data_IF_331300461897
#
_entry.id   IF_331300461897
#
_cell.length_a   1.000
_cell.length_b   1.000
_cell.length_c   1.000
_cell.angle_alpha   90.00
_cell.angle_beta   90.00
_cell.angle_gamma   90.00
#
_symmetry.space_group_name_H-M   'P 1'
#
loop_
_entity.id
_entity.type
_entity.pdbx_description
1 polymer ?
#
# COMPACT_ATOMS: atom_id res chain seq x y z
N UNK A 1 15.47 0.79 -22.27
CA UNK A 1 16.11 -0.16 -22.79
C UNK A 1 16.14 -1.06 -21.11
N UNK A 2 15.96 -2.56 -21.52
CA UNK A 2 15.52 -3.08 -20.49
C UNK A 2 16.50 -4.21 -19.90
N UNK A 3 16.41 -4.56 -18.50
CA UNK A 3 17.58 -5.77 -18.66
C UNK A 3 17.67 -7.41 -18.03
N UNK A 4 18.35 -8.12 -18.77
CA UNK A 4 18.12 -9.43 -18.77
C UNK A 4 19.25 -9.93 -18.02
N UNK A 5 19.24 -11.57 -17.50
CA UNK A 5 18.17 -12.52 -17.24
C UNK A 5 16.80 -11.57 -16.36
N UNK A 6 15.91 -11.60 -16.61
CA UNK A 6 15.00 -10.92 -15.52
C UNK A 6 14.63 -12.16 -14.43
N UNK A 7 13.58 -11.49 -13.62
CA UNK A 7 13.44 -12.19 -12.25
C UNK A 7 12.58 -13.41 -12.56
N UNK A 8 12.02 -13.97 -13.87
CA UNK A 8 11.48 -14.67 -14.12
C UNK A 8 12.58 -16.32 -14.84
N UNK A 9 13.69 -15.88 -14.87
CA UNK A 9 14.70 -16.47 -15.64
C UNK A 9 14.48 -16.51 -17.08
N UNK A 10 13.68 -15.72 -17.84
CA UNK A 10 14.21 -15.33 -19.15
C UNK A 10 15.52 -14.49 -19.54
N UNK A 11 16.19 -15.24 -20.53
CA UNK A 11 17.47 -14.18 -20.86
C UNK A 11 17.24 -13.27 -22.21
N UNK A 12 16.15 -13.44 -22.72
CA UNK A 12 16.00 -12.25 -23.48
C UNK A 12 14.84 -11.80 -23.75
N UNK A 13 14.22 -10.72 -24.37
CA UNK A 13 12.86 -10.22 -24.74
C UNK A 13 12.07 -11.33 -25.17
N UNK A 14 12.92 -11.85 -26.66
CA UNK A 14 12.19 -12.58 -26.73
C UNK A 14 11.47 -14.25 -26.17
N UNK A 15 12.06 -14.56 -25.36
CA UNK A 15 11.82 -15.57 -25.03
C UNK A 15 10.88 -15.32 -23.60
N UNK A 16 11.03 -13.94 -22.81
CA UNK A 16 10.12 -13.35 -22.55
C UNK A 16 8.59 -13.04 -22.95
N UNK A 17 8.76 -12.60 -24.10
CA UNK A 17 7.47 -12.20 -24.88
C UNK A 17 6.42 -13.85 -25.31
N UNK A 18 7.39 -14.84 -25.41
CA UNK A 18 7.18 -15.98 -25.97
C UNK A 18 6.17 -16.24 -24.58
N UNK A 19 6.56 -16.15 -23.20
CA UNK A 19 5.38 -16.40 -22.22
C UNK A 19 4.42 -15.62 -21.51
N UNK A 20 4.61 -14.65 -22.01
CA UNK A 20 3.91 -13.47 -21.89
C UNK A 20 2.43 -13.54 -22.53
N UNK A 21 3.04 -14.10 -24.13
CA UNK A 21 1.78 -14.31 -25.18
C UNK A 21 0.48 -15.23 -24.21
N UNK A 22 1.05 -16.29 -22.99
CA UNK A 22 -0.17 -16.98 -22.56
C UNK A 22 -1.27 -16.11 -21.78
N UNK A 23 -0.75 -15.19 -21.51
CA UNK A 23 -1.19 -14.15 -20.21
C UNK A 23 -1.89 -12.96 -21.10
N UNK A 24 -1.32 -12.23 -22.11
CA UNK A 24 -2.01 -11.58 -23.09
C UNK A 24 -3.82 -11.14 -23.19
N UNK A 25 -4.16 -12.31 -23.22
CA UNK A 25 -5.79 -12.30 -24.14
C UNK A 25 -6.68 -11.66 -22.64
N UNK A 26 -5.76 -11.52 -21.07
CA UNK A 26 -6.26 -10.93 -20.30
C UNK A 26 -6.13 -9.51 -20.09
N UNK A 27 -5.08 -8.97 -21.08
CA UNK A 27 -5.40 -7.11 -21.43
C UNK A 27 -6.06 -6.83 -22.71
N UNK A 28 -6.44 -8.01 -23.17
CA UNK A 28 -7.24 -7.33 -24.17
C UNK A 28 -8.30 -7.42 -23.84
N UNK A 29 -9.16 -8.34 -22.81
CA UNK A 29 -10.37 -8.48 -21.98
C UNK A 29 -10.80 -7.27 -21.37
N UNK A 30 -9.40 -7.05 -21.05
CA UNK A 30 -9.69 -5.43 -19.86
C UNK A 30 -9.65 -5.58 -18.73
N UNK A 31 -9.96 -6.75 -17.76
CA UNK A 31 -10.21 -7.27 -16.52
C UNK A 31 -9.84 -6.42 -15.48
N UNK A 32 -8.33 -5.73 -15.86
CA UNK A 32 -7.27 -4.97 -14.98
C UNK A 32 -6.82 -3.61 -16.04
N UNK A 33 -7.29 -2.16 -15.58
CA UNK A 33 -6.43 -1.55 -16.05
C UNK A 33 -5.26 -1.18 -15.83
N UNK A 34 -4.41 -1.94 -14.54
CA UNK A 34 -3.33 -2.26 -14.19
C UNK A 34 -2.32 -3.47 -14.26
N UNK A 35 -2.93 -4.00 -15.24
CA UNK A 35 -2.55 -5.43 -15.78
C UNK A 35 -1.37 -5.04 -16.75
N UNK A 36 -1.03 -4.70 -17.65
CA UNK A 36 -0.40 -3.96 -18.75
C UNK A 36 0.64 -3.74 -18.19
N UNK A 37 0.78 -2.57 -17.26
CA UNK A 37 1.81 -1.98 -16.51
C UNK A 37 2.23 -2.99 -15.86
N UNK A 38 1.70 -4.32 -15.23
CA UNK A 38 2.04 -5.00 -14.36
C UNK A 38 2.88 -5.86 -14.98
N UNK A 39 2.51 -6.64 -16.07
CA UNK A 39 2.70 -7.75 -16.67
C UNK A 39 4.09 -6.98 -17.67
N UNK A 40 4.31 -5.60 -17.72
CA UNK A 40 5.34 -5.39 -18.54
C UNK A 40 6.44 -4.67 -17.88
N UNK A 41 6.02 -4.48 -16.46
CA UNK A 41 6.79 -3.76 -15.58
C UNK A 41 7.77 -5.29 -14.85
N UNK A 42 7.22 -6.55 -14.95
CA UNK A 42 7.94 -7.60 -14.42
C UNK A 42 8.49 -8.44 -15.44
N UNK A 43 8.18 -8.47 -16.65
CA UNK A 43 8.90 -9.21 -17.75
C UNK A 43 9.66 -8.15 -18.47
N UNK A 44 9.44 -6.72 -18.84
CA UNK A 44 10.66 -6.22 -19.46
C UNK A 44 11.13 -5.35 -18.01
N UNK A 45 11.30 -5.45 -17.31
CA UNK A 45 12.59 -4.54 -16.45
C UNK A 45 13.43 -3.68 -16.65
N UNK A 46 13.13 -2.56 -16.25
CA UNK A 46 13.88 -1.02 -16.66
C UNK A 46 14.80 -1.46 -16.78
N UNK A 47 15.93 -1.08 -17.55
CA UNK A 47 17.68 -1.07 -17.21
C UNK A 47 18.18 0.43 -16.81
N UNK A 48 18.29 0.57 -15.63
CA UNK A 48 18.63 1.73 -14.51
C UNK A 48 20.38 1.49 -13.85
N UNK A 49 21.36 2.10 -14.94
CA UNK A 49 22.31 1.78 -13.84
C UNK A 49 22.90 2.38 -12.44
N UNK A 50 21.79 3.56 -12.03
CA UNK A 50 21.73 3.38 -11.18
C UNK A 50 21.00 3.32 -9.89
N UNK A 51 20.20 1.79 -10.34
CA UNK A 51 19.48 0.89 -9.27
C UNK A 51 20.56 0.00 -9.43
N UNK A 52 20.96 -0.24 -7.64
CA UNK A 52 22.05 -1.59 -7.18
C UNK A 52 20.83 -2.34 -6.96
N UNK A 53 19.54 -2.53 -6.55
CA UNK A 53 18.97 -3.35 -5.81
C UNK A 53 17.58 -3.64 -6.75
N UNK A 54 17.62 -5.49 -6.91
CA UNK A 54 16.22 -5.66 -7.92
C UNK A 54 14.91 -5.19 -7.58
N UNK A 55 14.88 -5.03 -6.11
CA UNK A 55 13.45 -4.71 -5.31
C UNK A 55 12.91 -3.00 -6.36
N UNK A 56 13.73 -2.55 -6.58
CA UNK A 56 13.56 -1.12 -7.13
C UNK A 56 13.12 -1.13 -8.80
N UNK A 57 13.51 -2.49 -9.23
CA UNK A 57 12.94 -2.50 -10.58
C UNK A 57 11.55 -3.43 -10.22
N UNK A 58 11.25 -4.21 -9.94
CA UNK A 58 10.16 -5.68 -9.36
C UNK A 58 8.93 -4.05 -9.49
N UNK A 59 7.62 -4.61 -10.09
CA UNK A 59 6.31 -3.99 -10.09
C UNK A 59 6.40 -3.84 -8.59
N UNK A 60 5.75 -3.00 -8.25
CA UNK A 60 4.90 -2.91 -6.68
C UNK A 60 3.96 -3.88 -6.32
N UNK A 61 3.99 -4.27 -5.13
CA UNK A 61 2.60 -4.96 -4.64
C UNK A 61 1.56 -4.68 -4.76
N UNK A 62 0.82 -2.95 -4.86
CA UNK A 62 -0.17 -2.53 -5.38
C UNK A 62 -0.57 -2.60 -6.77
N UNK A 63 0.47 -2.91 -7.81
CA UNK A 63 0.51 -2.88 -8.59
C UNK A 63 -0.36 -4.28 -9.37
N UNK A 64 0.22 -5.01 -8.75
CA UNK A 64 -0.37 -6.58 -8.33
C UNK A 64 -1.84 -6.60 -7.90
N UNK A 65 -2.01 -6.26 -7.19
CA UNK A 65 -3.19 -6.08 -6.16
C UNK A 65 -4.17 -5.76 -6.93
N UNK A 66 -3.84 -4.58 -7.72
CA UNK A 66 -5.40 -3.77 -8.48
C UNK A 66 -5.41 -5.10 -10.03
N UNK A 67 -4.16 -5.47 -10.41
CA UNK A 67 -4.35 -6.28 -11.58
C UNK A 67 -5.02 -7.69 -11.29
N UNK A 68 -4.71 -8.18 -10.28
CA UNK A 68 -5.31 -9.36 -9.79
C UNK A 68 -6.54 -9.17 -9.19
N UNK A 69 -7.35 -8.07 -8.63
CA UNK A 69 -8.63 -7.95 -8.23
C UNK A 69 -9.56 -8.43 -9.53
N UNK A 70 -9.32 -7.60 -10.56
CA UNK A 70 -9.92 -7.52 -11.65
C UNK A 70 -10.20 -8.97 -11.93
N UNK A 71 -8.90 -9.53 -12.61
CA UNK A 71 -8.40 -10.40 -13.58
C UNK A 71 -8.53 -12.05 -12.59
N UNK A 72 -7.97 -12.15 -11.57
CA UNK A 72 -8.21 -13.48 -10.62
C UNK A 72 -9.73 -13.77 -11.03
N UNK A 73 -10.75 -13.32 -10.33
CA UNK A 73 -12.08 -14.04 -10.60
C UNK A 73 -12.51 -14.11 -11.91
N UNK A 74 -11.79 -13.68 -12.76
CA UNK A 74 -12.28 -14.08 -14.64
C UNK A 74 -11.26 -15.59 -14.63
N UNK A 75 -10.07 -15.56 -14.25
CA UNK A 75 -9.48 -16.46 -15.00
C UNK A 75 -9.80 -17.68 -13.99
N UNK A 76 -10.25 -17.41 -12.96
CA UNK A 76 -10.82 -19.11 -12.21
C UNK A 76 -12.12 -19.31 -12.74
N UNK A 77 -13.42 -18.39 -13.11
CA UNK A 77 -14.09 -18.40 -13.99
C UNK A 77 -14.08 -19.75 -14.92
N UNK A 78 -12.73 -19.65 -15.54
CA UNK A 78 -12.22 -20.15 -16.74
C UNK A 78 -11.25 -21.32 -16.33
N UNK A 79 -11.73 -21.89 -14.82
CA UNK A 79 -10.92 -22.75 -14.30
C UNK A 79 -9.18 -22.52 -14.14
N UNK A 80 -8.47 -21.39 -13.98
CA UNK A 80 -7.13 -21.08 -14.12
C UNK A 80 -7.22 -20.52 -12.83
N UNK A 81 -6.26 -21.12 -11.92
CA UNK A 81 -5.40 -19.95 -10.34
C UNK A 81 -5.19 -18.92 -11.12
N UNK A 82 -5.16 -17.59 -9.81
CA UNK A 82 -3.88 -17.03 -10.31
C UNK A 82 -2.18 -17.46 -10.36
N UNK A 83 -1.48 -17.21 -10.94
CA UNK A 83 -0.29 -18.00 -11.24
C UNK A 83 0.79 -17.54 -10.27
N UNK A 84 1.32 -18.62 -9.38
CA UNK A 84 1.88 -18.64 -8.26
C UNK A 84 3.20 -17.45 -7.95
N UNK A 85 3.58 -17.44 -9.43
CA UNK A 85 5.05 -16.20 -9.68
C UNK A 85 3.99 -15.21 -9.83
N UNK A 86 2.98 -14.44 -9.90
CA UNK A 86 2.30 -13.69 -9.72
C UNK A 86 1.75 -13.52 -8.06
N UNK A 87 2.26 -14.05 -7.19
CA UNK A 87 1.49 -13.58 -5.99
C UNK A 87 1.75 -12.25 -5.60
N UNK A 88 1.12 -11.45 -4.82
CA UNK A 88 0.98 -10.13 -4.94
C UNK A 88 2.32 -10.03 -3.54
N UNK A 89 2.31 -10.92 -2.41
CA UNK A 89 3.19 -10.80 -1.28
C UNK A 89 5.01 -11.04 -2.08
N UNK A 90 4.74 -11.20 -2.85
CA UNK A 90 6.55 -11.55 -3.60
C UNK A 90 6.78 -9.92 -4.13
N UNK A 91 5.84 -8.96 -4.18
CA UNK A 91 6.68 -7.05 -5.04
C UNK A 91 7.11 -7.18 -3.55
N UNK A 92 7.70 -6.06 -3.75
CA UNK A 92 8.16 -4.92 -2.75
C UNK A 92 6.59 -4.10 -2.67
N UNK A 93 6.72 -3.51 -1.08
CA UNK A 93 5.82 -2.51 -0.44
C UNK A 93 5.86 -1.17 -1.33
N UNK A 94 5.36 -0.51 -2.88
CA UNK A 94 5.82 0.88 -3.34
C UNK A 94 4.72 1.71 -2.66
N UNK A 95 5.12 3.23 -3.42
CA UNK A 95 4.03 4.12 -3.21
C UNK A 95 2.62 4.06 -4.11
N UNK A 96 1.83 4.08 -3.74
CA UNK A 96 0.37 4.28 -4.23
C UNK A 96 -0.09 5.53 -3.50
N UNK A 97 -1.18 6.06 -4.20
CA UNK A 97 -1.92 6.77 -4.28
C UNK A 97 -2.82 6.67 -2.95
N UNK A 98 -2.89 7.49 -2.18
CA UNK A 98 -4.01 7.43 -1.00
C UNK A 98 -5.08 7.18 -1.67
N UNK A 99 -5.92 6.10 -1.02
CA UNK A 99 -7.47 6.01 -1.57
C UNK A 99 -8.26 6.52 -0.23
N UNK A 100 -7.74 6.51 0.94
CA UNK A 100 -8.67 6.89 1.93
C UNK A 100 -8.90 8.33 2.17
N UNK A 101 -10.19 8.56 2.25
CA UNK A 101 -10.71 9.94 2.17
C UNK A 101 -10.28 11.15 2.56
N UNK A 102 -10.12 10.65 4.05
CA UNK A 102 -9.90 11.65 4.69
C UNK A 102 -7.92 11.81 5.10
N UNK A 103 -7.19 10.92 4.39
CA UNK A 103 -5.93 11.10 4.07
C UNK A 103 -5.57 11.58 2.79
N UNK A 104 -6.39 11.25 1.59
CA UNK A 104 -5.97 11.57 0.35
C UNK A 104 -5.84 13.45 0.15
N UNK A 105 -6.68 13.57 0.94
CA UNK A 105 -5.96 15.39 0.81
C UNK A 105 -5.18 15.84 0.85
N UNK A 106 -4.58 15.46 2.15
CA UNK A 106 -3.40 15.82 2.79
C UNK A 106 -2.00 14.93 2.54
N UNK A 107 -2.15 13.69 2.14
CA UNK A 107 -0.86 12.31 1.88
C UNK A 107 -1.80 12.50 0.46
N UNK A 108 -1.16 12.42 -0.28
CA UNK A 108 -0.89 12.14 -1.56
C UNK A 108 -0.67 10.36 -1.99
N UNK A 109 0.76 10.61 -1.77
CA UNK A 109 0.86 8.93 -1.72
C UNK A 109 1.32 7.86 -0.58
N UNK A 110 1.09 6.82 -0.32
CA UNK A 110 1.50 5.78 0.73
C UNK A 110 2.09 4.67 0.64
N UNK A 111 2.81 4.12 1.61
CA UNK A 111 3.24 2.73 0.89
C UNK A 111 2.88 1.87 2.08
N UNK A 112 3.01 0.76 1.89
CA UNK A 112 2.11 -0.64 2.68
C UNK A 112 3.28 -1.85 2.77
N UNK A 113 3.98 -2.17 3.47
CA UNK A 113 2.91 -2.50 4.84
C UNK A 113 2.72 -1.55 5.88
N UNK A 114 1.81 -0.72 6.98
CA UNK A 114 2.32 -0.32 8.06
C UNK A 114 2.64 -0.91 9.06
N UNK A 115 3.10 0.43 10.27
CA UNK A 115 3.72 -0.16 11.20
C UNK A 115 2.62 -1.41 12.35
N UNK A 116 1.41 -1.79 11.80
CA UNK A 116 0.63 -2.53 12.54
C UNK A 116 0.58 -3.64 11.71
N UNK A 117 1.03 -4.14 10.77
CA UNK A 117 1.20 -5.10 9.85
C UNK A 117 0.15 -5.28 8.59
N UNK A 118 -0.81 -3.95 8.44
CA UNK A 118 -1.57 -4.46 7.71
C UNK A 118 -0.82 -4.30 5.95
N UNK A 119 -1.45 -4.89 5.40
CA UNK A 119 -0.72 -5.24 3.92
C UNK A 119 -0.95 -4.33 2.84
N UNK A 120 -2.26 -3.66 3.06
CA UNK A 120 -2.80 -2.34 1.91
C UNK A 120 -3.59 -1.62 2.71
N UNK A 121 -3.91 -0.74 1.79
CA UNK A 121 -4.77 0.62 2.18
C UNK A 121 -6.30 0.23 2.42
N UNK A 122 -6.50 -1.19 1.98
CA UNK A 122 -8.00 -1.60 2.59
C UNK A 122 -8.11 -1.75 3.68
N UNK A 123 -7.53 -2.51 4.19
CA UNK A 123 -7.42 -3.52 5.49
C UNK A 123 -7.00 -2.07 6.55
N UNK A 124 -6.25 -1.36 6.34
CA UNK A 124 -5.64 -0.32 7.34
C UNK A 124 -6.83 0.79 6.86
N UNK A 125 -7.76 1.11 6.39
CA UNK A 125 -8.51 1.88 5.83
C UNK A 125 -10.04 1.39 6.26
N UNK A 126 -10.45 -0.17 7.13
CA UNK A 126 -11.28 -0.44 7.45
C UNK A 126 -10.55 -0.12 9.17
N UNK A 127 -9.85 -0.35 9.41
CA UNK A 127 -9.17 0.02 10.84
C UNK A 127 -9.68 1.41 11.32
N UNK A 128 -8.88 2.23 10.41
CA UNK A 128 -9.06 3.78 10.96
C UNK A 128 -10.18 4.18 11.01
N UNK A 129 -11.24 3.75 9.82
CA UNK A 129 -12.48 4.63 9.64
C UNK A 129 -13.54 4.19 10.69
N UNK A 130 -13.10 3.66 11.52
CA UNK A 130 -13.78 3.27 13.30
C UNK A 130 -13.83 4.75 14.13
N UNK A 131 -12.33 5.18 14.26
CA UNK A 131 -12.32 6.55 14.09
C UNK A 131 -12.93 7.97 13.64
N UNK A 132 -13.55 7.86 12.28
CA UNK A 132 -13.85 9.26 11.55
C UNK A 132 -14.89 9.79 12.40
N UNK A 133 -15.97 9.23 13.14
CA UNK A 133 -16.59 10.10 13.91
C UNK A 133 -16.40 10.75 14.81
N UNK A 134 -15.27 10.46 15.30
CA UNK A 134 -14.37 11.60 16.20
C UNK A 134 -13.79 12.54 15.64
N UNK A 135 -13.26 12.43 14.40
CA UNK A 135 -12.46 13.39 13.53
C UNK A 135 -13.86 14.27 13.05
N UNK A 136 -15.16 13.71 12.95
CA UNK A 136 -16.03 14.70 12.37
C UNK A 136 -16.59 15.65 13.29
N UNK A 137 -16.70 14.82 15.11
CA UNK A 137 -16.85 16.06 16.48
C UNK A 137 -16.48 16.63 16.34
N UNK A 138 -15.16 16.82 15.99
CA UNK A 138 -13.88 17.54 16.31
C UNK A 138 -12.92 17.55 17.60
N UNK A 139 -13.33 16.36 18.05
CA UNK A 139 -12.11 16.67 19.70
C UNK A 139 -10.93 16.78 19.31
N UNK A 140 -9.99 16.54 18.30
CA UNK A 140 -8.71 17.68 18.39
C UNK A 140 -8.73 18.27 16.83
N UNK A 141 -8.00 18.91 16.52
CA UNK A 141 -7.58 19.85 15.53
C UNK A 141 -6.99 18.71 14.73
N UNK A 142 -5.97 18.53 15.70
CA UNK A 142 -4.57 17.14 15.35
C UNK A 142 -5.32 15.90 14.71
N UNK A 143 -6.42 15.52 15.35
CA UNK A 143 -6.67 13.49 15.11
C UNK A 143 -6.72 13.11 13.95
N UNK A 144 -6.86 13.55 12.93
CA UNK A 144 -6.87 13.36 11.14
C UNK A 144 -5.58 13.38 10.92
N UNK A 145 -5.08 14.16 11.42
CA UNK A 145 -3.30 14.15 10.81
C UNK A 145 -2.98 13.44 11.70
N UNK A 146 -2.89 12.53 12.91
CA UNK A 146 -2.11 11.87 13.71
C UNK A 146 -2.87 10.33 13.17
N UNK A 147 -3.76 10.12 12.90
CA UNK A 147 -4.46 8.87 12.59
C UNK A 147 -3.96 8.37 11.00
N UNK A 148 -4.02 9.43 10.02
CA UNK A 148 -3.31 9.35 8.89
C UNK A 148 -2.00 8.85 8.97
N UNK A 149 -1.30 9.78 9.89
CA UNK A 149 0.52 9.22 9.82
C UNK A 149 0.77 8.42 10.57
N UNK A 150 -0.17 7.16 11.27
CA UNK A 150 -0.02 6.48 12.22
C UNK A 150 -0.25 5.06 11.49
N UNK A 151 -1.06 5.18 11.05
CA UNK A 151 -2.13 4.16 9.67
C UNK A 151 -1.36 4.21 8.45
N UNK A 152 -0.90 5.07 8.01
CA UNK A 152 -0.77 5.45 6.29
C UNK A 152 1.00 6.00 6.21
N UNK A 153 1.81 4.87 6.21
CA UNK A 153 3.17 5.51 6.11
C UNK A 153 3.32 6.15 4.76
N UNK A 154 4.50 7.17 5.13
CA UNK A 154 4.31 8.22 4.21
C UNK A 154 5.71 7.14 3.03
N UNK A 155 5.71 7.83 1.75
CA UNK A 155 6.59 7.65 0.52
C UNK A 155 8.37 7.74 0.76
N UNK A 156 9.44 8.80 1.52
CA UNK A 156 10.06 9.37 1.52
C UNK A 156 10.24 8.92 3.07
N UNK A 157 11.22 8.21 3.82
CA UNK A 157 11.66 8.07 5.25
C UNK A 157 12.94 8.51 5.82
N UNK A 158 12.98 10.06 4.91
CA UNK A 158 13.60 11.07 5.28
C UNK A 158 12.57 12.29 5.85
N UNK A 159 11.14 11.69 6.39
CA UNK A 159 10.60 12.90 6.52
C UNK A 159 9.66 12.14 7.21
N UNK A 160 9.98 10.75 7.98
CA UNK A 160 9.21 9.98 8.91
C UNK A 160 9.50 10.09 10.59
N UNK A 161 10.31 11.00 10.63
CA UNK A 161 11.17 11.04 12.20
C UNK A 161 10.90 12.23 12.85
N UNK A 162 9.78 13.61 11.99
CA UNK A 162 9.75 14.16 13.00
C UNK A 162 7.95 14.77 13.12
N UNK A 163 7.27 14.39 12.95
CA UNK A 163 5.82 14.79 12.91
C UNK A 163 4.92 14.80 14.23
N UNK A 164 5.40 12.85 14.91
CA UNK A 164 4.27 13.06 16.17
C UNK A 164 5.27 12.39 17.47
N UNK A 165 5.60 13.23 17.98
CA UNK A 165 5.90 13.45 19.49
C UNK A 165 4.89 12.96 20.30
N UNK A 166 5.31 12.14 21.91
CA UNK A 166 4.29 11.96 22.71
C UNK A 166 3.63 12.82 23.41
N UNK A 167 4.11 13.92 22.86
CA UNK A 167 3.77 15.49 23.18
C UNK A 167 2.19 15.48 22.54
N UNK A 168 2.19 15.70 20.76
CA UNK A 168 1.38 15.45 19.95
C UNK A 168 0.20 14.69 20.23
N UNK A 169 0.99 13.41 20.56
CA UNK A 169 -0.22 12.34 21.00
C UNK A 169 -1.43 12.57 21.98
N UNK A 170 -0.50 13.06 23.14
CA UNK A 170 -0.97 13.45 24.19
C UNK A 170 -2.14 14.45 24.36
N UNK A 171 -2.46 14.98 23.22
CA UNK A 171 -2.95 16.42 23.10
C UNK A 171 -4.03 15.91 22.66
N UNK A 172 -3.91 15.05 21.55
CA UNK A 172 -5.32 14.15 20.79
C UNK A 172 -5.60 13.08 21.50
N UNK A 173 -5.04 12.59 22.38
CA UNK A 173 -5.98 11.97 23.73
C UNK A 173 -6.85 12.44 24.49
N UNK A 174 -6.11 13.34 25.41
CA UNK A 174 -7.06 14.26 26.27
C UNK A 174 -8.29 14.90 25.83
N UNK A 175 -8.49 14.96 24.24
CA UNK A 175 -9.51 15.68 23.44
C UNK A 175 -10.27 14.72 23.18
N UNK A 176 -9.90 13.50 22.79
CA UNK A 176 -10.69 12.17 22.14
C UNK A 176 -11.21 10.94 23.19
N UNK A 177 -10.24 10.83 23.59
CA UNK A 177 -10.60 9.67 25.05
C UNK A 177 -11.72 9.97 25.56
N UNK A 178 -12.07 10.82 26.19
CA UNK A 178 -13.47 11.32 27.16
C UNK A 178 -14.74 10.97 26.26
N UNK A 179 -14.17 11.36 24.90
CA UNK A 179 -15.92 11.43 23.88
C UNK A 179 -15.87 10.15 23.60
N UNK A 180 -14.74 9.21 23.46
CA UNK A 180 -14.33 7.85 23.21
C UNK A 180 -14.97 6.89 24.19
N UNK A 181 -14.66 6.97 25.31
CA UNK A 181 -14.97 6.30 26.62
C UNK A 181 -16.72 6.48 27.07
N UNK A 182 -17.39 7.92 27.01
CA UNK A 182 -19.02 8.15 26.77
C UNK A 182 -19.06 6.70 25.96
N UNK A 183 -18.59 6.56 24.95
CA UNK A 183 -19.71 5.84 23.90
C UNK A 183 -19.13 4.04 23.93
N UNK A 184 -18.46 3.36 24.89
CA UNK A 184 -17.88 2.60 25.47
C UNK A 184 -16.77 1.64 24.89
N UNK A 185 -16.40 3.28 24.00
CA UNK A 185 -14.80 2.79 23.25
C UNK A 185 -13.81 3.52 24.43
N UNK A 186 -12.97 2.27 24.42
CA UNK A 186 -11.30 2.60 25.31
C UNK A 186 -10.35 3.40 24.13
N UNK A 187 -9.32 4.09 24.61
CA UNK A 187 -8.50 4.51 24.10
C UNK A 187 -7.63 3.61 23.57
N UNK A 188 -7.28 3.10 22.13
CA UNK A 188 -6.55 2.12 21.70
C UNK A 188 -5.12 1.55 22.29
N UNK A 189 -4.99 0.25 22.39
CA UNK A 189 -3.39 0.02 22.89
C UNK A 189 -2.75 0.67 21.76
N UNK A 190 -2.83 0.31 20.89
CA UNK A 190 -2.29 0.09 19.61
C UNK A 190 -1.94 2.01 18.84
N UNK A 191 -2.32 2.78 19.93
CA UNK A 191 -2.40 4.38 20.05
C UNK A 191 -1.46 4.60 21.04
N UNK A 192 -1.55 4.14 22.00
CA UNK A 192 -0.81 4.42 23.47
C UNK A 192 0.33 5.32 23.41
N UNK A 193 0.53 6.64 23.73
CA UNK A 193 1.35 7.51 23.52
C UNK A 193 3.10 7.35 23.73
N UNK A 194 2.60 6.85 25.02
CA UNK A 194 4.06 6.02 25.27
C UNK A 194 5.39 5.03 24.50
N UNK A 195 4.41 4.84 22.99
CA UNK A 195 5.13 4.32 22.02
C UNK A 195 5.96 5.23 20.92
N UNK A 196 5.64 6.75 20.97
CA UNK A 196 6.33 7.94 20.30
C UNK A 196 7.74 8.54 20.83
N UNK A 197 8.23 8.83 20.61
CA UNK A 197 9.33 9.36 20.91
C UNK A 197 9.30 10.99 21.79
N UNK A 198 9.42 10.83 22.91
CA UNK A 198 10.03 12.35 23.98
C UNK A 198 10.42 13.05 22.92
N UNK A 199 9.76 13.91 22.42
CA UNK A 199 10.59 15.09 21.71
C UNK A 199 11.09 16.07 22.50
#
# INVERSE_FOLDING_TARGET
MTTFPNTLGHRSQTEATQDLKAIWPLVEIGCSASLREFLCSYYFPKCDPAVKEISTILPSRYLCENSRKGCEPLMNKFGFPWPSNFECHKFPGGCEPTTIPMCAQKLKKTKFPNRFGHKNQHEAGLEVNKFYIFVVAGCSDFFQDFLCSVYFPKCNPQVDSERWNQLLCNTVRAGCEPIMNEIGMDWPNELSCEQFTSG
#
